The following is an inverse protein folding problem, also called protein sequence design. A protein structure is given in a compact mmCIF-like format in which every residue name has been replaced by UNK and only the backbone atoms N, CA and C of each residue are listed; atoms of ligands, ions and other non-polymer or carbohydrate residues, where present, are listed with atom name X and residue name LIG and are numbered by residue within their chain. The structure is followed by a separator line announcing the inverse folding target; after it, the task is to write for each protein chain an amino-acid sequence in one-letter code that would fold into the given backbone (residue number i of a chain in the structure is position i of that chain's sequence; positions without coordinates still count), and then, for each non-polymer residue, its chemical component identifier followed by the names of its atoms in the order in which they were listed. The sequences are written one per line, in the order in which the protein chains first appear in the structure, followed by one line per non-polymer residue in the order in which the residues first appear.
data_IF_651304520236
#
_entry.id   IF_651304520236
#
_cell.length_a   1.000
_cell.length_b   1.000
_cell.length_c   1.000
_cell.angle_alpha   90.00
_cell.angle_beta   90.00
_cell.angle_gamma   90.00
#
_symmetry.space_group_name_H-M   'P 1'
#
loop_
_entity.id
_entity.type
_entity.pdbx_description
1 polymer ?
#
# COMPACT_ATOMS: atom_id res chain seq x y z
N UNK A 1 12.44 -5.85 3.14
CA UNK A 1 13.53 -5.54 3.70
C UNK A 1 15.02 -6.40 3.67
N UNK A 2 14.31 -7.75 2.94
CA UNK A 2 15.53 -8.87 3.12
C UNK A 2 15.89 -9.23 1.91
N UNK A 3 15.61 -8.36 0.77
CA UNK A 3 16.55 -8.45 -0.46
C UNK A 3 17.85 -7.78 -0.19
N UNK A 4 18.78 -8.00 -1.09
CA UNK A 4 20.03 -7.38 -0.96
C UNK A 4 20.10 -6.34 -2.05
N UNK A 5 20.62 -5.37 -1.89
CA UNK A 5 21.08 -4.34 -2.55
C UNK A 5 19.84 -3.33 -3.35
N UNK A 6 19.84 -2.99 -4.55
CA UNK A 6 18.56 -2.21 -5.10
C UNK A 6 17.54 -3.19 -5.44
N UNK A 7 17.26 -4.44 -5.06
CA UNK A 7 16.24 -5.63 -6.02
C UNK A 7 15.09 -4.82 -5.35
N UNK A 8 14.97 -4.47 -4.05
CA UNK A 8 13.65 -3.99 -3.72
C UNK A 8 13.16 -2.62 -4.24
N UNK A 9 13.62 -1.49 -4.50
CA UNK A 9 13.55 -0.19 -5.58
C UNK A 9 13.09 -0.86 -6.62
N UNK A 10 13.98 -1.84 -7.44
CA UNK A 10 13.92 -2.04 -9.17
C UNK A 10 12.50 -2.81 -8.86
N UNK A 11 12.13 -3.92 -8.15
CA UNK A 11 10.66 -4.23 -8.04
C UNK A 11 9.37 -3.12 -7.49
N UNK A 12 9.76 -2.21 -6.84
CA UNK A 12 8.73 -1.11 -6.82
C UNK A 12 8.70 -0.42 -7.64
N UNK A 13 9.86 0.12 -8.95
CA UNK A 13 9.80 0.96 -10.10
C UNK A 13 9.11 0.00 -10.88
N UNK A 14 9.14 -1.21 -11.34
CA UNK A 14 8.37 -2.10 -11.99
C UNK A 14 6.64 -1.93 -11.72
N UNK A 15 6.69 -2.13 -10.66
CA UNK A 15 5.43 -2.34 -10.21
C UNK A 15 4.65 -0.94 -10.79
N UNK A 16 5.15 0.33 -10.04
CA UNK A 16 4.79 1.44 -10.25
C UNK A 16 4.86 1.60 -12.38
N UNK A 17 5.57 1.21 -12.94
CA UNK A 17 5.24 1.61 -14.25
C UNK A 17 3.96 0.64 -14.90
N UNK A 18 3.65 -0.51 -14.24
CA UNK A 18 3.02 -1.89 -14.70
C UNK A 18 1.28 -0.89 -14.29
N UNK A 19 1.43 -0.65 -12.85
CA UNK A 19 -0.15 0.28 -12.63
C UNK A 19 -0.05 1.20 -13.64
N UNK A 20 0.75 2.10 -14.24
CA UNK A 20 0.43 3.21 -14.60
C UNK A 20 0.15 2.73 -16.31
N UNK A 21 0.99 1.75 -16.57
CA UNK A 21 0.73 1.04 -17.83
C UNK A 21 -0.66 -0.03 -18.21
N UNK A 22 -1.16 -0.69 -17.55
CA UNK A 22 -1.85 -1.44 -17.64
C UNK A 22 -3.18 -1.50 -16.58
N UNK A 23 -3.52 -0.38 -16.00
CA UNK A 23 -4.74 -0.38 -14.77
C UNK A 23 -5.34 1.20 -15.30
N UNK A 24 -6.59 1.31 -15.48
CA UNK A 24 -7.19 2.26 -15.62
C UNK A 24 -7.62 3.11 -14.48
N UNK A 25 -6.94 2.43 -13.10
CA UNK A 25 -7.21 2.98 -11.71
C UNK A 25 -6.33 4.29 -11.72
N UNK A 26 -6.91 5.07 -10.69
CA UNK A 26 -5.80 6.12 -10.32
C UNK A 26 -5.07 5.84 -9.73
N UNK A 27 -3.40 6.24 -10.04
CA UNK A 27 -2.78 5.65 -9.49
C UNK A 27 -1.65 6.93 -9.46
N UNK A 28 -1.38 7.21 -8.57
CA UNK A 28 -0.78 8.25 -7.72
C UNK A 28 1.15 8.34 -7.67
N UNK A 29 1.84 9.06 -7.52
CA UNK A 29 3.21 8.27 -7.20
C UNK A 29 3.77 7.91 -6.20
N UNK A 30 2.74 7.74 -5.14
CA UNK A 30 3.55 7.04 -3.95
C UNK A 30 2.75 6.05 -3.50
N UNK A 31 1.78 5.85 -4.26
CA UNK A 31 0.71 4.49 -4.36
C UNK A 31 1.86 2.93 -3.97
N UNK A 32 2.35 2.74 -4.67
CA UNK A 32 3.84 1.78 -4.51
C UNK A 32 5.00 2.36 -3.19
N UNK A 33 4.84 1.54 -2.18
CA UNK A 33 5.97 2.00 -1.31
C UNK A 33 5.72 0.67 -0.44
N UNK A 34 6.95 0.65 0.35
CA UNK A 34 7.09 -0.27 1.54
C UNK A 34 6.66 -0.28 2.91
N UNK A 35 5.13 -0.73 2.91
CA UNK A 35 4.80 -0.41 4.63
C UNK A 35 5.88 -0.24 5.69
N UNK A 36 6.27 0.75 6.26
CA UNK A 36 7.25 0.52 7.36
C UNK A 36 5.83 -0.24 8.98
N UNK A 37 6.27 -0.48 9.68
CA UNK A 37 5.77 -1.46 10.84
C UNK A 37 4.97 -0.30 11.44
N UNK A 38 5.11 0.85 11.70
CA UNK A 38 3.85 1.52 11.94
C UNK A 38 3.22 2.27 10.89
N UNK A 39 3.32 2.25 9.63
CA UNK A 39 2.46 2.18 8.72
C UNK A 39 1.53 1.57 8.90
N UNK A 40 1.73 -0.06 8.59
CA UNK A 40 1.03 -0.86 9.02
C UNK A 40 -0.03 -1.10 10.13
N UNK A 41 0.58 -0.44 11.07
CA UNK A 41 -0.39 -0.82 12.24
C UNK A 41 -1.00 0.51 12.74
N UNK A 42 -0.82 1.40 12.25
CA UNK A 42 -1.65 2.85 11.71
C UNK A 42 -2.92 2.10 10.82
N UNK A 43 -2.76 1.54 9.27
CA UNK A 43 -3.41 1.16 8.63
C UNK A 43 -4.46 -0.27 9.26
N UNK A 44 -3.88 -0.81 10.31
CA UNK A 44 -4.59 -2.15 10.90
C UNK A 44 -5.76 -1.13 12.02
N UNK A 45 -5.19 -0.20 12.75
CA UNK A 45 -6.18 0.16 13.17
C UNK A 45 -7.58 1.34 12.85
N UNK A 46 -7.09 2.01 11.39
CA UNK A 46 -7.73 2.65 10.75
C UNK A 46 -9.41 1.43 10.11
N UNK A 47 -8.47 0.17 10.08
CA UNK A 47 -9.21 -1.07 9.29
C UNK A 47 -10.38 -1.48 10.20
N UNK A 48 -9.65 -1.92 11.36
CA UNK A 48 -10.76 -1.93 12.55
C UNK A 48 -11.86 -0.82 13.23
N UNK A 49 -11.27 0.17 12.91
CA UNK A 49 -12.39 1.29 13.55
C UNK A 49 -13.62 1.60 12.96
N UNK A 50 -12.97 1.59 11.56
CA UNK A 50 -14.17 1.76 9.71
C UNK A 50 -15.12 0.48 10.24
N UNK A 51 -14.97 -1.01 10.47
CA UNK A 51 -15.28 -2.34 10.50
C UNK A 51 -16.31 -1.73 11.56
N UNK A 52 -15.78 -1.79 12.95
CA UNK A 52 -16.62 -1.23 14.15
C UNK A 52 -17.83 -0.36 13.78
N UNK A 53 -17.52 0.91 13.06
CA UNK A 53 -18.25 2.23 12.41
C UNK A 53 -19.42 1.46 11.83
N UNK A 54 -19.21 0.74 11.02
CA UNK A 54 -20.19 0.02 9.99
C UNK A 54 -20.83 -0.89 10.99
N UNK A 55 -20.57 -1.77 11.38
CA UNK A 55 -21.28 -2.58 12.78
C UNK A 55 -22.30 -1.73 13.78
N UNK A 56 -21.94 -0.22 14.41
CA UNK A 56 -22.82 0.17 14.78
C UNK A 56 -24.06 1.10 13.86
N UNK A 57 -23.77 1.45 13.32
CA UNK A 57 -24.95 2.12 11.91
C UNK A 57 -25.80 0.87 11.54
N UNK A 58 -26.27 -0.15 11.86
CA UNK A 58 -26.61 -1.26 11.65
C UNK A 58 -28.24 -1.98 12.70
#
# INVERSE_FOLDING_TARGET
RALEGDASDRILQAVRDLLKQRSTLKSEPNAVSVLDGNQEGAFQWVCFMNLLLIGYNF
#
